data_IF_936902911480
#
_entry.id   IF_936902911480
#
_cell.length_a   1.000
_cell.length_b   1.000
_cell.length_c   1.000
_cell.angle_alpha   90.00
_cell.angle_beta   90.00
_cell.angle_gamma   90.00
#
_symmetry.space_group_name_H-M   'P 1'
#
loop_
_entity.id
_entity.type
_entity.pdbx_description
1 polymer ?
#
# COMPACT_ATOMS: atom_id res chain seq x y z
N UNK A 1 -75.52 -8.83 3.99
CA UNK A 1 -74.31 -8.33 4.22
C UNK A 1 -73.11 -9.03 4.22
N UNK A 2 -71.99 -9.61 3.72
CA UNK A 2 -71.42 -8.31 2.84
C UNK A 2 -70.54 -9.70 1.77
N UNK A 3 -69.72 -8.71 0.99
CA UNK A 3 -69.04 -9.73 -0.49
C UNK A 3 -67.63 -10.10 -0.22
N UNK A 4 -66.96 -11.29 -0.67
CA UNK A 4 -65.56 -11.96 -1.76
C UNK A 4 -64.66 -10.83 -2.44
N UNK A 5 -63.26 -10.89 -2.21
CA UNK A 5 -62.42 -11.39 -3.06
C UNK A 5 -61.31 -10.37 -3.40
N UNK A 6 -60.41 -10.45 -3.01
CA UNK A 6 -58.81 -10.39 -3.82
C UNK A 6 -58.25 -9.05 -4.47
N UNK A 7 -56.85 -8.61 -3.92
CA UNK A 7 -55.85 -8.20 -4.92
C UNK A 7 -54.56 -7.02 -4.15
N UNK A 8 -53.71 -7.57 -4.18
CA UNK A 8 -52.09 -6.91 -4.42
C UNK A 8 -51.92 -5.45 -4.73
N UNK A 9 -51.12 -4.42 -4.24
CA UNK A 9 -49.81 -4.33 -4.78
C UNK A 9 -48.88 -3.24 -3.57
N UNK A 10 -47.61 -3.80 -3.50
CA UNK A 10 -46.18 -3.34 -3.31
C UNK A 10 -46.18 -1.80 -3.01
N UNK A 11 -45.28 -1.59 -1.65
CA UNK A 11 -43.92 -0.73 -1.82
C UNK A 11 -43.58 -0.68 -0.54
N UNK A 12 -42.01 -1.50 -0.52
CA UNK A 12 -41.17 -1.46 0.23
C UNK A 12 -40.19 0.04 0.34
N UNK A 13 -40.35 1.15 0.85
CA UNK A 13 -40.01 2.22 0.52
C UNK A 13 -38.74 3.05 1.52
N UNK A 14 -37.61 2.52 1.17
CA UNK A 14 -36.62 3.65 2.02
C UNK A 14 -36.59 3.72 3.47
N UNK A 15 -35.82 3.09 3.82
CA UNK A 15 -33.79 3.54 4.39
C UNK A 15 -33.29 2.62 5.35
N UNK A 16 -32.02 2.17 4.15
CA UNK A 16 -31.01 2.03 5.20
C UNK A 16 -30.08 3.71 5.38
N UNK A 17 -29.82 4.00 6.38
CA UNK A 17 -28.98 4.40 6.60
C UNK A 17 -27.87 3.40 6.77
N UNK A 18 -26.42 3.93 5.87
CA UNK A 18 -25.40 3.43 5.51
C UNK A 18 -24.98 2.34 7.60
N UNK A 19 -25.39 1.11 6.89
CA UNK A 19 -25.03 -0.08 7.51
C UNK A 19 -23.58 -0.27 7.18
N UNK A 20 -22.54 0.01 7.88
CA UNK A 20 -20.84 0.00 7.30
C UNK A 20 -20.21 -1.07 6.48
N UNK A 21 -19.70 -0.83 5.59
CA UNK A 21 -18.82 -1.84 4.88
C UNK A 21 -17.84 -1.93 5.75
N UNK A 22 -18.85 -3.54 5.97
CA UNK A 22 -17.96 -4.45 6.81
C UNK A 22 -16.51 -5.08 5.45
N UNK A 23 -15.74 -4.46 6.14
CA UNK A 23 -13.89 -5.26 5.01
C UNK A 23 -13.80 -6.38 5.60
N UNK A 24 -13.98 -7.41 4.56
CA UNK A 24 -13.98 -8.74 4.52
C UNK A 24 -12.53 -9.05 5.88
N UNK A 25 -13.23 -9.85 6.88
CA UNK A 25 -13.05 -10.99 8.36
C UNK A 25 -12.33 -12.07 7.40
N UNK A 26 -11.70 -12.08 5.71
CA UNK A 26 -10.90 -12.73 5.17
C UNK A 26 -9.40 -12.96 5.64
N UNK A 27 -9.12 -13.82 5.64
CA UNK A 27 -7.40 -13.85 5.80
C UNK A 27 -6.66 -13.11 4.87
N UNK A 28 -5.54 -12.50 5.69
CA UNK A 28 -4.68 -11.72 5.67
C UNK A 28 -4.28 -11.76 3.45
N UNK A 29 -4.40 -10.94 2.75
CA UNK A 29 -4.33 -11.59 1.33
C UNK A 29 -2.44 -11.20 0.63
N UNK A 30 -2.04 -11.93 0.12
CA UNK A 30 -0.84 -11.86 -0.23
C UNK A 30 -0.25 -10.37 -1.10
N UNK A 31 0.56 -9.74 -0.33
CA UNK A 31 0.84 -8.33 -0.33
C UNK A 31 2.07 -8.47 -1.27
N UNK A 32 2.42 -7.62 -2.53
CA UNK A 32 3.84 -6.85 -3.15
C UNK A 32 4.30 -5.65 -2.95
N UNK A 33 5.52 -5.40 -2.68
CA UNK A 33 5.98 -4.46 -2.39
C UNK A 33 7.17 -4.19 -3.74
N UNK A 34 6.89 -3.77 -4.30
CA UNK A 34 7.46 -2.83 -5.51
C UNK A 34 8.37 -1.24 -5.67
N UNK A 35 9.90 -1.68 -5.00
CA UNK A 35 10.44 0.06 -5.25
C UNK A 35 10.98 0.35 -6.61
N UNK A 36 10.77 0.64 -7.71
CA UNK A 36 11.54 1.85 -8.26
C UNK A 36 12.33 3.23 -8.50
N UNK A 37 13.44 2.93 -8.79
CA UNK A 37 14.05 3.94 -8.86
C UNK A 37 13.84 4.97 -9.63
N UNK A 38 13.65 5.88 -9.36
CA UNK A 38 13.07 7.01 -10.20
C UNK A 38 14.20 8.50 -10.25
N UNK A 39 15.37 8.05 -9.43
CA UNK A 39 16.74 9.23 -9.76
C UNK A 39 17.37 8.85 -10.78
N UNK A 40 17.88 9.91 -11.34
CA UNK A 40 18.58 9.94 -12.21
C UNK A 40 20.33 8.65 -11.82
N UNK A 41 20.52 8.92 -11.12
CA UNK A 41 21.47 8.09 -10.68
C UNK A 41 21.33 6.16 -9.96
N UNK A 42 22.28 6.12 -9.59
CA UNK A 42 22.23 4.54 -9.61
C UNK A 42 21.63 4.26 -7.47
N UNK A 43 20.39 3.40 -7.17
CA UNK A 43 20.01 3.61 -6.17
C UNK A 43 20.47 2.27 -5.32
N UNK A 44 20.92 2.43 -4.32
CA UNK A 44 20.97 1.53 -3.28
C UNK A 44 20.26 1.42 -1.73
N UNK A 45 19.90 0.15 -2.15
CA UNK A 45 18.43 0.07 -1.51
C UNK A 45 18.72 -1.04 -0.48
N UNK A 46 18.16 -0.78 0.99
CA UNK A 46 18.49 -2.06 2.13
C UNK A 46 17.07 -2.22 2.44
N UNK A 47 16.36 -3.42 2.70
CA UNK A 47 14.79 -3.19 2.93
C UNK A 47 15.13 -4.66 4.26
N UNK A 48 14.27 -4.54 5.30
CA UNK A 48 13.81 -5.40 6.61
C UNK A 48 12.90 -5.41 7.12
N UNK A 49 12.22 -6.61 7.60
CA UNK A 49 11.41 -6.57 8.49
C UNK A 49 12.28 -7.03 10.11
N UNK A 50 11.14 -7.28 11.09
CA UNK A 50 12.11 -7.79 12.24
C UNK A 50 11.90 -9.17 12.21
N UNK A 51 11.68 -10.13 10.92
CA UNK A 51 11.94 -11.37 10.83
C UNK A 51 12.86 -11.86 9.85
N UNK A 52 12.73 -10.98 8.65
CA UNK A 52 13.40 -11.29 7.16
C UNK A 52 14.68 -9.85 6.84
N UNK A 53 15.55 -10.38 6.52
CA UNK A 53 16.90 -9.51 6.09
C UNK A 53 16.49 -9.74 4.32
N UNK A 54 16.08 -8.67 3.67
CA UNK A 54 16.09 -8.73 1.93
C UNK A 54 17.28 -8.57 1.32
N UNK A 55 17.81 -8.08 2.18
CA UNK A 55 19.29 -7.66 1.71
C UNK A 55 19.78 -6.51 0.97
N UNK A 56 20.52 -5.96 0.79
CA UNK A 56 20.72 -4.62 -0.25
C UNK A 56 20.77 -4.93 -1.32
N UNK A 57 20.32 -4.30 -2.33
CA UNK A 57 19.79 -4.24 -3.98
C UNK A 57 20.91 -2.78 -4.10
N UNK A 58 20.89 -3.24 -5.64
CA UNK A 58 21.49 -1.56 -6.34
C UNK A 58 20.78 -2.01 -7.79
N UNK A 59 20.45 -0.50 -7.85
CA UNK A 59 18.75 -0.41 -8.57
C UNK A 59 19.43 0.89 -9.82
N UNK A 60 19.85 0.28 -11.08
CA UNK A 60 19.88 2.02 -12.09
C UNK A 60 18.40 2.61 -12.28
N UNK A 61 18.85 3.57 -12.53
CA UNK A 61 17.71 4.33 -12.89
C UNK A 61 16.62 3.41 -13.74
N UNK A 62 15.37 3.87 -13.43
CA UNK A 62 14.42 3.27 -13.79
C UNK A 62 14.23 1.53 -13.63
N UNK A 63 14.92 1.14 -12.75
CA UNK A 63 15.10 -0.65 -12.61
C UNK A 63 14.55 -0.93 -11.26
N UNK A 64 13.73 -2.07 -10.67
CA UNK A 64 13.13 -2.44 -9.25
C UNK A 64 13.72 -3.41 -9.11
N UNK A 65 13.18 -3.82 -7.72
CA UNK A 65 13.10 -4.87 -6.76
C UNK A 65 11.86 -5.07 -6.28
N UNK A 66 11.32 -5.83 -6.15
CA UNK A 66 10.06 -6.72 -5.42
C UNK A 66 9.70 -7.99 -4.56
N UNK A 67 8.91 -8.21 -3.99
CA UNK A 67 9.23 -9.11 -2.97
C UNK A 67 7.75 -9.51 -2.60
N UNK A 68 7.42 -10.81 -2.30
CA UNK A 68 5.73 -10.72 -1.46
C UNK A 68 6.16 -11.05 -0.01
N UNK A 69 4.86 -10.99 0.60
CA UNK A 69 4.51 -11.57 1.85
C UNK A 69 3.43 -11.53 2.37
N UNK A 70 3.03 -12.32 3.33
CA UNK A 70 1.97 -12.38 3.89
C UNK A 70 1.78 -11.41 4.97
N UNK A 71 0.79 -9.99 5.31
CA UNK A 71 0.54 -9.69 6.35
C UNK A 71 -0.22 -10.25 7.38
N UNK A 72 0.61 -10.12 8.74
CA UNK A 72 -0.12 -10.51 10.01
C UNK A 72 -1.59 -10.64 10.62
N UNK A 73 -1.82 -11.53 10.74
CA UNK A 73 -3.66 -11.56 11.81
C UNK A 73 -3.49 -10.04 12.61
N UNK A 74 -2.37 -10.31 13.13
CA UNK A 74 -2.19 -9.06 14.49
C UNK A 74 -1.89 -7.76 13.68
N UNK A 75 -1.61 -7.42 12.83
CA UNK A 75 -1.90 -5.76 12.09
C UNK A 75 -0.51 -5.04 12.31
N UNK A 76 0.63 -6.12 12.28
CA UNK A 76 1.94 -5.78 12.65
C UNK A 76 3.10 -6.02 11.73
N UNK A 77 2.93 -6.28 11.01
CA UNK A 77 3.76 -5.92 9.46
C UNK A 77 4.89 -5.01 9.42
N UNK A 78 5.68 -4.72 9.02
CA UNK A 78 6.56 -3.96 8.94
C UNK A 78 7.69 -4.09 8.34
N UNK A 79 8.21 -3.63 7.17
CA UNK A 79 9.30 -3.53 6.30
C UNK A 79 9.79 -1.54 6.38
N UNK A 80 11.30 -1.74 6.83
CA UNK A 80 11.65 -0.83 6.66
C UNK A 80 13.26 -0.64 5.68
N UNK A 81 13.30 0.51 4.96
CA UNK A 81 14.26 0.63 4.18
C UNK A 81 15.29 1.34 4.43
N UNK A 82 16.30 1.67 3.82
CA UNK A 82 17.40 2.23 4.08
C UNK A 82 17.43 2.65 2.61
N UNK A 83 17.79 4.06 2.09
CA UNK A 83 18.51 4.49 0.72
C UNK A 83 19.57 5.14 0.91
N UNK A 84 20.26 4.51 -0.78
CA UNK A 84 21.61 6.07 -0.63
C UNK A 84 21.88 6.13 -2.12
N UNK A 85 22.32 7.35 -2.68
CA UNK A 85 22.75 7.44 -3.80
C UNK A 85 23.56 8.32 -3.99
N UNK A 86 24.55 8.18 -5.45
CA UNK A 86 25.04 9.43 -5.97
C UNK A 86 24.32 11.28 -5.75
N UNK A 87 25.29 11.81 -5.14
CA UNK A 87 24.65 13.36 -5.00
C UNK A 87 23.76 13.50 -3.62
N UNK A 88 23.40 12.16 -2.93
CA UNK A 88 22.64 12.50 -1.66
C UNK A 88 23.53 13.28 -0.01
N UNK A 89 22.88 14.57 -0.05
CA UNK A 89 23.96 15.70 0.57
C UNK A 89 23.29 15.27 2.20
N UNK A 90 22.56 14.36 2.78
CA UNK A 90 21.86 14.17 3.88
C UNK A 90 21.99 13.13 4.06
N UNK A 91 22.61 12.07 3.89
CA UNK A 91 22.74 10.92 4.89
C UNK A 91 22.12 10.37 4.53
N UNK A 92 22.04 8.83 5.23
CA UNK A 92 21.26 7.04 4.89
C UNK A 92 20.24 7.62 5.33
N UNK A 93 19.12 7.68 3.90
CA UNK A 93 18.05 8.34 3.58
C UNK A 93 16.78 6.65 4.60
N UNK A 94 16.09 7.25 5.33
CA UNK A 94 15.24 5.82 6.08
C UNK A 94 13.59 6.15 5.72
N UNK A 95 12.82 5.04 5.47
CA UNK A 95 11.57 4.76 5.23
C UNK A 95 10.46 3.50 5.32
N UNK A 96 9.34 3.61 6.30
CA UNK A 96 9.19 2.48 6.09
C UNK A 96 7.74 1.95 4.94
N UNK A 97 8.96 1.46 4.18
CA UNK A 97 8.39 1.14 2.89
C UNK A 97 6.75 0.36 2.66
N UNK A 98 6.42 -0.40 3.63
CA UNK A 98 5.14 -1.19 4.12
C UNK A 98 5.09 -0.93 6.02
N UNK A 99 4.03 -0.16 5.89
CA UNK A 99 3.39 -0.46 7.47
C UNK A 99 1.77 -0.94 7.45
N UNK A 100 1.68 -1.97 8.19
CA UNK A 100 0.49 -3.14 7.51
C UNK A 100 -0.68 -2.14 7.43
N UNK A 101 -1.08 -1.30 8.88
CA UNK A 101 -2.01 -0.40 9.49
C UNK A 101 -2.11 0.73 8.36
N UNK A 102 -1.30 1.07 7.76
CA UNK A 102 -1.38 2.48 6.70
C UNK A 102 -1.71 1.70 5.19
N UNK A 103 -1.50 0.16 4.77
CA UNK A 103 -0.79 0.02 3.58
C UNK A 103 -1.79 -0.76 3.17
N UNK A 104 -2.40 -1.96 4.01
CA UNK A 104 -3.21 -3.16 3.68
C UNK A 104 -4.60 -3.10 3.53
N UNK A 105 -5.05 -2.15 3.22
CA UNK A 105 -6.26 -1.61 2.71
C UNK A 105 -6.24 0.15 1.52
N UNK A 106 -5.07 0.34 0.88
CA UNK A 106 -4.42 1.51 0.05
C UNK A 106 -4.20 0.27 -1.04
N UNK A 107 -3.41 -0.82 -0.92
CA UNK A 107 -2.98 -1.54 -1.98
C UNK A 107 -2.30 -3.15 -1.78
N UNK A 108 -2.80 -3.97 -2.40
CA UNK A 108 -2.36 -5.24 -2.31
C UNK A 108 -1.07 -5.68 -3.16
N UNK A 109 -1.13 -4.30 -4.11
CA UNK A 109 0.30 -4.20 -4.93
C UNK A 109 0.76 -3.18 -4.67
N UNK A 110 1.44 -2.78 -3.99
CA UNK A 110 2.68 -1.65 -3.13
C UNK A 110 3.48 -1.08 -4.43
N UNK A 111 3.05 -0.15 -5.16
CA UNK A 111 4.28 0.02 -6.08
C UNK A 111 4.69 1.87 -5.99
N UNK A 112 6.13 2.04 -5.54
CA UNK A 112 6.86 2.52 -4.89
C UNK A 112 7.82 3.28 -5.70
N UNK A 113 7.87 4.57 -6.09
CA UNK A 113 8.64 5.40 -6.62
C UNK A 113 9.53 6.00 -5.95
N UNK A 114 10.64 6.04 -5.66
CA UNK A 114 11.99 6.54 -4.96
C UNK A 114 12.19 7.73 -5.75
N UNK A 115 12.13 8.82 -5.24
CA UNK A 115 12.54 9.97 -5.48
C UNK A 115 13.48 10.98 -4.52
N UNK A 116 13.93 12.35 -5.19
CA UNK A 116 15.21 12.88 -4.18
C UNK A 116 14.09 13.51 -3.15
N UNK A 117 12.96 14.12 -3.26
CA UNK A 117 11.89 14.01 -2.16
C UNK A 117 11.71 13.27 -1.20
N UNK A 118 11.57 12.18 -1.64
CA UNK A 118 11.17 10.90 -0.79
C UNK A 118 10.13 9.85 -2.19
N UNK A 119 9.80 8.52 -1.41
CA UNK A 119 9.23 7.72 -1.80
C UNK A 119 7.62 8.18 -2.02
N UNK A 120 7.23 7.96 -3.50
CA UNK A 120 5.95 8.14 -3.51
C UNK A 120 4.94 6.94 -4.23
N UNK A 121 3.97 6.42 -3.69
CA UNK A 121 3.31 5.75 -3.82
C UNK A 121 2.63 4.90 -4.92
N UNK A 122 2.34 4.48 -5.82
CA UNK A 122 1.11 4.74 -7.27
C UNK A 122 -0.17 4.71 -6.70
N UNK A 123 -0.96 5.39 -6.54
CA UNK A 123 -2.44 5.75 -6.93
C UNK A 123 -3.26 5.09 -8.04
N UNK A 124 -3.94 4.10 -7.92
CA UNK A 124 -4.64 3.36 -8.96
C UNK A 124 -5.98 4.15 -9.27
N UNK A 125 -6.38 4.79 -8.71
CA UNK A 125 -7.57 5.87 -9.17
C UNK A 125 -6.97 7.23 -9.74
N UNK A 126 -6.21 7.92 -8.92
CA UNK A 126 -5.77 9.08 -9.92
C UNK A 126 -4.25 8.82 -11.03
N UNK A 127 -4.23 7.18 -11.07
CA UNK A 127 -3.24 6.74 -11.85
C UNK A 127 -1.72 7.44 -12.01
N UNK A 128 -1.60 7.86 -10.89
CA UNK A 128 -0.40 8.73 -10.80
C UNK A 128 0.38 8.18 -9.31
N UNK A 129 1.55 8.75 -8.97
CA UNK A 129 2.67 8.76 -8.01
C UNK A 129 2.02 9.66 -7.21
N UNK A 130 1.09 10.23 -6.53
CA UNK A 130 0.79 10.95 -5.82
C UNK A 130 0.94 11.22 -4.51
N UNK A 131 0.70 10.30 -3.69
CA UNK A 131 0.93 9.36 -2.40
C UNK A 131 2.36 9.90 -1.72
N UNK A 132 2.91 10.91 -1.23
CA UNK A 132 4.64 11.11 -1.38
C UNK A 132 4.75 11.15 0.02
N UNK A 133 6.02 10.68 0.41
CA UNK A 133 6.16 11.06 2.23
C UNK A 133 7.99 11.79 1.85
N UNK A 134 8.10 12.42 2.75
CA UNK A 134 9.35 12.66 3.09
C UNK A 134 9.68 11.59 3.94
N UNK A 135 12.02 11.21 3.33
CA UNK A 135 12.88 10.46 4.02
C UNK A 135 12.88 10.90 5.69
N UNK A 136 13.05 10.00 6.70
CA UNK A 136 14.08 9.85 7.94
C UNK A 136 15.40 10.35 8.08
N UNK A 137 15.65 11.29 8.49
CA UNK A 137 16.99 11.71 8.75
C UNK A 137 17.59 10.61 9.68
#
# INVERSE_FOLDING_TARGET
>A
MGKQTTTTTTTIGSSPAAVEKVVEDGPPKPTRVTITNGLTSQLTVHCKSKDDDLGTKVLPNNASFSWHFTPSVFWNTLFFCSFDWEGNTGGLKRFDIYVEKRDLLRCLDCNWLINQSGPCLYNKEAKAYDKCYSFRS
#
